data_IF_230997983167
#
_entry.id   IF_230997983167
#
_cell.length_a   1.000
_cell.length_b   1.000
_cell.length_c   1.000
_cell.angle_alpha   90.00
_cell.angle_beta   90.00
_cell.angle_gamma   90.00
#
_symmetry.space_group_name_H-M   'P 1'
#
loop_
_entity.id
_entity.type
_entity.pdbx_description
1 polymer ?
#
# COMPACT_ATOMS: atom_id res chain seq x y z
N UNK A 1 -33.43 5.37 2.69
CA UNK A 1 -33.48 5.69 1.54
C UNK A 1 -32.83 4.39 1.04
N UNK A 2 -33.15 3.67 -0.24
CA UNK A 2 -32.11 3.06 -0.99
C UNK A 2 -31.42 3.30 -1.60
N UNK A 3 -30.01 3.16 -1.27
CA UNK A 3 -29.33 3.79 -2.45
C UNK A 3 -29.16 3.00 -3.57
N UNK A 4 -29.37 3.64 -5.05
CA UNK A 4 -28.80 3.07 -5.94
C UNK A 4 -27.60 2.78 -6.28
N UNK A 5 -27.33 1.66 -5.96
CA UNK A 5 -26.34 0.90 -6.72
C UNK A 5 -26.17 1.13 -7.98
N UNK A 6 -26.15 2.02 -9.24
CA UNK A 6 -25.90 1.87 -10.70
C UNK A 6 -24.45 0.89 -10.86
N UNK A 7 -24.94 -0.49 -10.44
CA UNK A 7 -24.22 -1.15 -10.71
C UNK A 7 -24.08 -1.57 -12.25
N UNK A 8 -23.15 -2.28 -13.04
CA UNK A 8 -23.20 -2.92 -14.38
C UNK A 8 -23.99 -4.37 -14.29
N UNK A 9 -25.15 -4.53 -15.11
CA UNK A 9 -25.91 -5.33 -15.30
C UNK A 9 -25.16 -6.13 -16.85
N UNK A 10 -25.14 -7.49 -17.24
CA UNK A 10 -24.47 -7.79 -18.42
C UNK A 10 -25.09 -7.20 -19.98
N UNK A 11 -26.43 -6.24 -19.51
CA UNK A 11 -27.33 -5.37 -20.34
C UNK A 11 -27.12 -4.19 -20.41
N UNK A 12 -26.00 -3.47 -19.59
CA UNK A 12 -25.38 -1.98 -19.45
C UNK A 12 -24.08 -1.36 -18.95
N UNK A 13 -23.42 -2.40 -19.78
CA UNK A 13 -21.93 -2.05 -19.81
C UNK A 13 -21.66 -0.31 -20.86
N UNK A 14 -20.89 0.45 -20.68
CA UNK A 14 -20.97 1.81 -21.40
C UNK A 14 -20.82 1.59 -22.52
N UNK A 15 -21.25 2.11 -23.57
CA UNK A 15 -20.95 1.93 -25.49
C UNK A 15 -19.50 2.50 -25.64
N UNK A 16 -18.46 3.04 -24.75
CA UNK A 16 -16.59 2.86 -25.00
C UNK A 16 -16.26 1.64 -24.60
N UNK A 17 -16.91 1.39 -23.52
CA UNK A 17 -16.52 0.03 -22.70
C UNK A 17 -16.71 -1.52 -23.73
N UNK A 18 -17.75 -1.23 -24.41
CA UNK A 18 -17.94 -2.38 -25.22
C UNK A 18 -17.20 -2.10 -26.54
N UNK A 19 -16.78 -0.92 -27.06
CA UNK A 19 -15.88 -0.77 -28.00
C UNK A 19 -14.95 -0.81 -28.01
N UNK A 20 -14.15 -0.94 -26.55
CA UNK A 20 -12.67 -1.20 -26.12
C UNK A 20 -12.78 -2.64 -26.06
N UNK A 21 -13.48 -3.34 -25.44
CA UNK A 21 -13.48 -4.91 -25.72
C UNK A 21 -13.80 -5.32 -26.86
N UNK A 22 -14.39 -5.04 -27.59
CA UNK A 22 -14.73 -5.71 -28.83
C UNK A 22 -13.36 -5.54 -29.54
N UNK A 23 -12.56 -4.28 -29.40
CA UNK A 23 -11.48 -4.40 -30.06
C UNK A 23 -10.38 -4.67 -29.82
N UNK A 24 -10.46 -5.45 -28.40
CA UNK A 24 -9.67 -6.04 -27.85
C UNK A 24 -9.47 -7.82 -28.23
N UNK A 25 -10.60 -7.97 -28.43
CA UNK A 25 -11.02 -9.46 -28.40
C UNK A 25 -10.62 -9.44 -30.36
N UNK A 26 -11.04 -8.32 -30.78
CA UNK A 26 -10.75 -8.56 -33.02
C UNK A 26 -9.17 -8.41 -32.43
N UNK A 27 -8.70 -7.86 -31.76
CA UNK A 27 -7.06 -7.96 -31.89
C UNK A 27 -6.47 -8.97 -30.82
N UNK A 28 -7.10 -10.48 -30.42
CA UNK A 28 -6.76 -11.14 -29.91
C UNK A 28 -7.28 -12.44 -30.95
N UNK A 29 -7.92 -11.94 -31.73
CA UNK A 29 -8.40 -13.01 -32.91
C UNK A 29 -9.84 -13.58 -32.75
N UNK A 30 -10.51 -13.17 -31.60
CA UNK A 30 -11.86 -13.72 -30.75
C UNK A 30 -12.92 -13.05 -31.44
N UNK A 31 -14.35 -13.55 -31.42
CA UNK A 31 -15.11 -13.11 -31.69
C UNK A 31 -16.16 -12.52 -30.42
N UNK A 32 -17.00 -11.33 -30.07
CA UNK A 32 -17.57 -11.27 -28.60
C UNK A 32 -19.27 -11.50 -29.71
N UNK A 33 -19.62 -12.25 -28.62
CA UNK A 33 -21.27 -12.47 -28.43
C UNK A 33 -21.70 -11.68 -27.21
N UNK A 34 -22.68 -10.54 -27.38
CA UNK A 34 -22.73 -9.69 -26.25
C UNK A 34 -23.51 -11.03 -25.18
N UNK A 35 -24.57 -11.71 -26.16
CA UNK A 35 -25.08 -12.81 -24.98
C UNK A 35 -23.70 -13.70 -24.39
N UNK A 36 -22.86 -13.96 -24.90
CA UNK A 36 -21.78 -14.75 -24.22
C UNK A 36 -20.90 -14.17 -23.09
N UNK A 37 -21.33 -12.69 -22.89
CA UNK A 37 -20.28 -11.97 -22.21
C UNK A 37 -20.78 -12.43 -20.94
N UNK A 38 -19.96 -12.55 -19.89
CA UNK A 38 -19.66 -12.54 -18.06
C UNK A 38 -19.52 -11.84 -17.98
N UNK A 39 -20.16 -10.30 -16.87
CA UNK A 39 -19.73 -10.08 -15.93
C UNK A 39 -20.06 -10.04 -14.54
N UNK A 40 -19.11 -9.95 -13.73
CA UNK A 40 -18.66 -10.47 -12.48
C UNK A 40 -18.60 -9.28 -11.74
N UNK A 41 -19.19 -8.38 -10.70
CA UNK A 41 -18.75 -7.94 -10.07
C UNK A 41 -17.79 -8.64 -8.63
N UNK A 42 -16.63 -7.60 -8.56
CA UNK A 42 -15.89 -8.33 -7.28
C UNK A 42 -15.91 -6.90 -6.33
N UNK A 43 -16.42 -7.64 -4.81
CA UNK A 43 -16.64 -6.72 -3.63
C UNK A 43 -15.06 -6.97 -2.93
N UNK A 44 -14.59 -5.62 -2.46
CA UNK A 44 -13.26 -6.01 -1.43
C UNK A 44 -12.23 -4.72 -2.68
N UNK A 45 -13.04 -3.75 -3.62
CA UNK A 45 -12.02 -2.56 -3.52
C UNK A 45 -12.69 -1.50 -3.07
N UNK A 46 -11.91 -0.33 -2.11
CA UNK A 46 -12.28 0.01 -1.44
C UNK A 46 -12.99 1.61 -2.05
N UNK A 47 -12.07 2.40 -3.21
CA UNK A 47 -11.87 3.48 -4.10
C UNK A 47 -12.59 2.76 -5.42
N UNK A 48 -12.62 1.78 -6.10
CA UNK A 48 -13.06 1.74 -7.28
C UNK A 48 -14.11 0.83 -7.42
N UNK A 49 -14.84 0.68 -8.15
CA UNK A 49 -15.63 -0.67 -8.42
C UNK A 49 -14.95 -1.51 -9.56
N UNK A 50 -15.10 -2.84 -9.04
CA UNK A 50 -14.31 -4.05 -10.15
C UNK A 50 -14.95 -4.68 -10.32
N UNK A 51 -14.83 -5.07 -12.04
CA UNK A 51 -15.45 -6.03 -12.56
C UNK A 51 -14.33 -6.95 -13.05
N UNK A 52 -15.05 -8.32 -13.01
CA UNK A 52 -14.06 -9.37 -14.33
C UNK A 52 -15.05 -9.83 -14.89
N UNK A 53 -14.79 -9.03 -16.11
CA UNK A 53 -15.63 -9.59 -17.92
C UNK A 53 -14.58 -10.67 -18.35
N UNK A 54 -15.35 -11.55 -18.77
CA UNK A 54 -14.68 -12.39 -19.96
C UNK A 54 -15.94 -13.36 -20.81
N UNK A 55 -15.44 -13.63 -21.74
CA UNK A 55 -15.78 -14.38 -23.13
C UNK A 55 -15.44 -15.75 -23.69
N UNK A 56 -16.02 -16.63 -24.07
CA UNK A 56 -15.10 -17.59 -25.14
C UNK A 56 -13.98 -17.37 -26.06
N UNK A 57 -12.99 -17.61 -25.61
CA UNK A 57 -11.73 -17.43 -26.93
C UNK A 57 -12.56 -18.23 -27.98
N UNK A 58 -11.45 -18.19 -29.30
CA UNK A 58 -11.71 -18.52 -31.10
C UNK A 58 -11.22 -20.48 -30.80
N UNK A 59 -10.30 -20.66 -29.29
CA UNK A 59 -9.89 -21.58 -29.15
C UNK A 59 -11.02 -22.19 -28.57
N UNK A 60 -11.25 -23.72 -28.72
CA UNK A 60 -12.17 -24.07 -27.76
C UNK A 60 -11.98 -24.49 -26.29
N UNK A 61 -13.05 -24.35 -25.42
CA UNK A 61 -12.54 -24.73 -23.77
C UNK A 61 -11.62 -23.64 -23.24
N UNK A 62 -11.03 -22.47 -23.86
CA UNK A 62 -10.43 -21.35 -23.49
C UNK A 62 -10.77 -19.63 -23.87
N UNK A 63 -10.76 -19.52 -22.02
CA UNK A 63 -11.63 -18.13 -21.64
C UNK A 63 -10.89 -17.03 -22.06
N UNK A 64 -11.39 -16.17 -22.62
CA UNK A 64 -10.49 -14.73 -22.27
C UNK A 64 -11.19 -13.87 -20.90
N UNK A 65 -10.01 -13.53 -20.37
CA UNK A 65 -10.52 -13.06 -19.15
C UNK A 65 -9.88 -11.37 -18.71
N UNK A 66 -10.46 -10.15 -18.25
CA UNK A 66 -9.91 -8.90 -18.34
C UNK A 66 -10.59 -8.50 -17.10
N UNK A 67 -9.85 -7.70 -16.42
CA UNK A 67 -10.67 -6.87 -15.12
C UNK A 67 -10.91 -5.47 -15.66
N UNK A 68 -12.10 -4.50 -15.39
CA UNK A 68 -12.45 -3.64 -15.88
C UNK A 68 -12.38 -3.02 -14.32
N UNK A 69 -11.79 -1.80 -14.04
CA UNK A 69 -11.83 -0.87 -12.84
C UNK A 69 -12.31 0.69 -13.78
N UNK A 70 -13.89 0.91 -12.67
CA UNK A 70 -14.21 2.11 -13.04
C UNK A 70 -14.04 2.81 -11.92
N UNK A 71 -13.75 4.12 -12.53
CA UNK A 71 -12.89 5.84 -11.25
C UNK A 71 -14.08 5.67 -10.02
N UNK A 72 -14.12 5.86 -9.33
CA UNK A 72 -15.15 5.71 -7.65
C UNK A 72 -15.40 7.48 -7.58
N UNK A 73 -16.14 7.87 -7.81
CA UNK A 73 -16.03 9.72 -7.17
C UNK A 73 -16.09 10.00 -5.87
N UNK A 74 -14.73 10.76 -5.24
CA UNK A 74 -14.82 11.34 -3.92
C UNK A 74 -13.51 11.03 -3.41
N UNK A 75 -12.67 10.33 -3.83
CA UNK A 75 -11.48 9.56 -3.68
C UNK A 75 -9.81 10.93 -4.06
N UNK A 76 -10.55 11.99 -4.46
CA UNK A 76 -9.74 12.74 -4.74
C UNK A 76 -9.03 13.66 -3.39
N UNK A 77 -9.32 13.48 -2.52
CA UNK A 77 -9.30 13.32 -1.27
C UNK A 77 -8.16 13.20 -0.60
N UNK A 78 -7.99 11.73 -1.12
CA UNK A 78 -6.11 11.31 -0.43
C UNK A 78 -5.25 11.10 -2.14
N UNK A 79 -5.51 11.04 -2.95
CA UNK A 79 -4.38 10.93 -3.88
C UNK A 79 -5.01 11.55 -5.00
N UNK A 80 -3.88 12.10 -6.31
CA UNK A 80 -4.21 12.44 -7.39
C UNK A 80 -4.73 11.53 -8.74
N UNK A 81 -5.49 11.40 -9.52
CA UNK A 81 -6.30 10.86 -9.96
C UNK A 81 -5.27 10.77 -11.22
N UNK A 82 -4.65 11.95 -12.00
CA UNK A 82 -3.75 11.58 -13.17
C UNK A 82 -1.85 11.39 -12.72
N UNK A 83 -2.03 11.24 -11.57
CA UNK A 83 -0.62 10.86 -11.10
C UNK A 83 -0.95 9.13 -10.69
N UNK A 84 -2.08 8.87 -10.35
CA UNK A 84 -2.50 7.19 -10.49
C UNK A 84 -2.72 6.74 -11.49
N UNK A 85 -3.33 7.60 -12.80
CA UNK A 85 -2.99 6.45 -14.10
C UNK A 85 -1.33 6.67 -14.72
N UNK A 86 -0.82 7.51 -14.67
CA UNK A 86 0.48 7.49 -15.04
C UNK A 86 1.30 6.88 -14.30
N UNK A 87 1.20 6.50 -12.90
CA UNK A 87 1.54 5.48 -11.70
C UNK A 87 1.19 4.51 -12.56
N UNK A 88 0.26 4.20 -13.19
CA UNK A 88 -0.09 2.65 -13.35
C UNK A 88 0.55 2.31 -14.94
N UNK A 89 -0.15 3.29 -15.77
CA UNK A 89 0.71 3.29 -17.35
C UNK A 89 1.95 2.71 -17.08
N UNK A 90 2.89 3.39 -16.12
CA UNK A 90 4.59 3.50 -16.13
C UNK A 90 4.84 1.84 -15.72
N UNK A 91 4.08 1.49 -14.63
CA UNK A 91 4.31 0.32 -14.01
C UNK A 91 4.16 -1.33 -15.19
N UNK A 92 2.74 -0.52 -15.55
CA UNK A 92 2.46 -1.01 -16.80
C UNK A 92 3.37 -2.20 -17.80
N UNK A 93 4.28 -0.28 -17.98
CA UNK A 93 5.00 -1.14 -19.50
C UNK A 93 6.36 -1.36 -18.99
N UNK A 94 6.36 -1.26 -17.07
CA UNK A 94 7.88 -1.97 -16.57
C UNK A 94 7.66 -3.59 -16.61
N UNK A 95 6.12 -4.11 -16.81
CA UNK A 95 5.41 -5.68 -16.69
C UNK A 95 5.87 -5.63 -15.04
N UNK A 96 5.12 -5.08 -14.28
CA UNK A 96 5.30 -4.79 -12.97
C UNK A 96 3.67 -4.69 -12.95
N UNK A 97 3.13 -5.54 -12.34
CA UNK A 97 1.62 -5.86 -11.99
C UNK A 97 0.68 -5.76 -13.32
N UNK A 98 -0.79 -5.91 -13.23
CA UNK A 98 -1.59 -6.33 -14.56
C UNK A 98 -1.14 -5.20 -15.38
N UNK A 99 -0.93 -5.61 -16.42
CA UNK A 99 -1.25 -5.20 -18.25
C UNK A 99 -1.96 -3.86 -18.07
N UNK A 100 -2.04 -2.84 -18.69
CA UNK A 100 -2.71 -1.68 -19.59
C UNK A 100 -3.71 -2.07 -20.51
N UNK A 101 -4.65 -2.51 -20.83
CA UNK A 101 -4.95 -3.11 -22.60
C UNK A 101 -5.53 -1.99 -22.93
N UNK A 102 -6.37 -1.10 -22.39
CA UNK A 102 -6.81 0.27 -22.63
C UNK A 102 -7.85 0.76 -22.22
N UNK A 103 -7.78 1.95 -22.10
CA UNK A 103 -8.86 3.51 -21.36
C UNK A 103 -10.44 3.59 -22.10
N UNK A 104 -10.92 3.77 -21.06
CA UNK A 104 -12.46 4.19 -21.36
C UNK A 104 -12.38 5.86 -20.56
N UNK A 105 -13.61 6.89 -21.10
CA UNK A 105 -13.42 7.76 -19.97
C UNK A 105 -13.97 7.53 -18.58
N UNK A 106 -14.45 6.51 -18.02
CA UNK A 106 -15.08 6.66 -16.97
C UNK A 106 -13.73 5.13 -15.95
N UNK A 107 -13.04 4.91 -16.67
CA UNK A 107 -11.62 3.90 -16.31
C UNK A 107 -10.82 3.11 -17.32
N UNK A 108 -10.42 2.00 -17.08
CA UNK A 108 -9.83 1.03 -17.66
C UNK A 108 -9.94 -0.26 -17.87
N UNK A 109 -9.19 -1.03 -18.78
CA UNK A 109 -9.30 -2.24 -18.62
C UNK A 109 -8.03 -2.85 -18.90
N UNK A 110 -7.71 -3.78 -17.65
CA UNK A 110 -6.53 -4.58 -17.28
C UNK A 110 -6.55 -5.94 -17.72
N UNK A 111 -5.20 -6.43 -17.73
CA UNK A 111 -4.77 -7.70 -18.01
C UNK A 111 -5.50 -8.26 -16.46
N UNK A 112 -6.48 -9.59 -16.52
CA UNK A 112 -6.81 -10.58 -15.13
C UNK A 112 -5.38 -11.22 -14.59
N UNK A 113 -5.29 -11.12 -13.30
CA UNK A 113 -3.99 -11.66 -13.12
C UNK A 113 -4.81 -13.04 -12.41
N UNK A 114 -3.90 -14.39 -12.74
CA UNK A 114 -4.69 -15.53 -12.60
C UNK A 114 -3.82 -16.07 -11.09
N UNK A 115 -4.11 -15.44 -9.76
CA UNK A 115 -3.24 -15.39 -8.57
C UNK A 115 -4.20 -15.59 -7.57
N UNK A 116 -3.68 -15.84 -6.74
CA UNK A 116 -4.79 -15.88 -5.05
C UNK A 116 -4.30 -14.94 -4.72
N UNK A 117 -5.05 -13.79 -4.23
CA UNK A 117 -4.42 -12.73 -3.10
C UNK A 117 -4.12 -12.95 -1.95
N UNK A 118 -3.44 -12.29 -1.09
CA UNK A 118 -2.72 -13.42 -0.09
C UNK A 118 -3.85 -12.59 1.42
N UNK A 119 -3.42 -13.45 2.27
CA UNK A 119 -4.59 -13.24 3.71
C UNK A 119 -3.46 -13.31 4.27
N UNK A 120 -3.85 -12.77 6.05
CA UNK A 120 -3.30 -12.14 6.96
C UNK A 120 -2.21 -13.13 7.47
N UNK A 121 -2.49 -14.76 7.23
CA UNK A 121 -1.98 -15.52 7.73
C UNK A 121 -0.99 -15.88 6.71
N UNK A 122 -1.37 -15.40 5.25
CA UNK A 122 -0.09 -15.87 3.97
C UNK A 122 1.11 -14.84 4.23
N UNK A 123 1.10 -13.58 5.30
CA UNK A 123 2.19 -13.03 5.34
C UNK A 123 3.07 -13.49 6.49
N UNK A 124 3.04 -14.46 7.32
CA UNK A 124 3.58 -15.38 8.46
C UNK A 124 4.52 -16.43 8.11
N UNK A 125 3.85 -16.77 6.59
CA UNK A 125 4.71 -18.00 6.03
C UNK A 125 6.08 -17.36 5.58
N UNK A 126 7.28 -18.02 5.88
CA UNK A 126 8.91 -17.37 5.85
C UNK A 126 9.29 -17.41 4.43
N UNK A 127 8.52 -18.52 3.74
CA UNK A 127 8.83 -18.44 1.94
C UNK A 127 7.92 -17.21 1.44
N UNK A 128 6.64 -16.82 1.86
CA UNK A 128 5.72 -15.96 1.03
C UNK A 128 6.26 -14.97 1.76
N UNK A 129 7.13 -14.73 2.56
CA UNK A 129 8.04 -13.22 3.27
C UNK A 129 8.70 -13.06 2.73
N UNK A 130 9.89 -13.98 2.52
CA UNK A 130 10.73 -14.01 1.78
C UNK A 130 10.79 -13.15 0.02
N UNK A 131 9.53 -14.48 -0.55
CA UNK A 131 9.25 -13.88 -1.94
C UNK A 131 8.41 -12.33 -1.54
N UNK A 132 7.37 -12.13 -0.74
CA UNK A 132 7.65 -10.46 -1.02
C UNK A 132 8.75 -9.31 -0.90
N UNK A 133 9.68 -10.32 -0.07
CA UNK A 133 10.39 -8.70 -0.17
C UNK A 133 11.72 -9.28 -0.95
N UNK A 134 11.86 -10.23 -1.43
CA UNK A 134 12.72 -10.21 -3.43
C UNK A 134 11.80 -9.18 -3.96
N UNK A 135 10.30 -9.71 -4.42
CA UNK A 135 9.46 -8.62 -5.42
C UNK A 135 9.73 -7.31 -4.51
N UNK A 136 9.45 -6.70 -3.22
CA UNK A 136 9.51 -5.34 -3.41
C UNK A 136 10.74 -4.45 -3.28
N UNK A 137 11.92 -5.70 -3.01
CA UNK A 137 13.25 -5.09 -3.93
C UNK A 137 13.00 -4.83 -5.40
N UNK A 138 12.84 -5.60 -5.94
CA UNK A 138 12.57 -5.38 -7.73
C UNK A 138 11.87 -4.16 -7.85
N UNK A 139 10.66 -4.14 -6.97
CA UNK A 139 9.74 -2.64 -7.31
C UNK A 139 10.38 -1.33 -6.72
N UNK A 140 11.30 -1.17 -5.85
CA UNK A 140 11.82 -0.39 -5.33
C UNK A 140 13.29 0.28 -5.91
N UNK A 141 13.52 -0.80 -7.23
CA UNK A 141 14.43 -0.61 -8.35
C UNK A 141 13.67 0.18 -9.61
N UNK A 142 12.81 0.18 -9.48
CA UNK A 142 12.01 0.96 -10.82
C UNK A 142 12.67 2.25 -11.11
N UNK A 143 12.70 2.59 -12.48
CA UNK A 143 13.29 3.73 -12.56
C UNK A 143 11.84 4.72 -13.06
N UNK A 144 11.12 5.11 -12.29
CA UNK A 144 9.90 6.02 -12.42
C UNK A 144 10.02 6.95 -12.44
N UNK A 145 9.14 7.97 -13.39
CA UNK A 145 9.02 9.22 -14.19
C UNK A 145 8.55 10.06 -12.71
N UNK A 146 9.30 11.45 -12.34
CA UNK A 146 9.13 12.34 -11.44
C UNK A 146 9.97 12.78 -10.73
N UNK A 147 9.94 14.17 -9.71
CA UNK A 147 11.01 14.30 -8.85
C UNK A 147 11.47 12.91 -7.98
N UNK A 148 12.34 12.83 -7.23
CA UNK A 148 12.54 11.76 -6.03
C UNK A 148 12.27 12.08 -4.71
N UNK A 149 11.75 13.64 -4.67
CA UNK A 149 11.14 14.09 -3.64
C UNK A 149 10.37 13.63 -2.77
N UNK A 150 10.94 13.38 -1.37
CA UNK A 150 9.94 12.40 -0.23
C UNK A 150 8.29 13.07 -0.22
N UNK A 151 7.23 12.64 -0.69
CA UNK A 151 6.44 12.81 -0.47
C UNK A 151 5.45 12.12 0.96
N UNK A 152 6.39 11.89 1.75
CA UNK A 152 5.12 11.22 3.09
C UNK A 152 4.66 12.62 4.05
N UNK A 153 5.45 13.34 3.88
CA UNK A 153 5.38 14.54 4.97
C UNK A 153 4.86 15.77 4.88
N UNK A 154 4.71 16.13 3.39
CA UNK A 154 3.69 16.93 2.76
C UNK A 154 2.42 16.30 2.98
N UNK A 155 2.04 14.96 2.62
CA UNK A 155 0.78 14.40 2.60
C UNK A 155 0.34 14.00 4.13
N UNK A 156 1.60 13.88 5.13
CA UNK A 156 0.79 14.17 6.51
C UNK A 156 0.55 15.31 7.28
N UNK A 157 1.09 16.19 6.55
CA UNK A 157 0.74 18.13 6.65
C UNK A 157 -0.69 18.02 6.27
N UNK A 158 -0.76 17.82 5.16
CA UNK A 158 -2.17 18.08 4.14
C UNK A 158 -3.47 17.00 4.95
N UNK A 159 -3.20 15.95 5.12
CA UNK A 159 -4.07 15.06 5.74
C UNK A 159 -4.21 15.54 6.87
N UNK A 160 -3.08 16.05 7.75
CA UNK A 160 -3.62 16.84 9.58
C UNK A 160 -4.83 17.71 9.27
N UNK A 161 -4.62 19.00 8.27
CA UNK A 161 -5.49 20.28 7.65
C UNK A 161 -6.42 19.66 7.51
N UNK A 162 -6.70 18.42 6.31
CA UNK A 162 -8.20 17.95 6.29
C UNK A 162 -8.49 17.12 7.72
N UNK A 163 -8.08 16.62 8.12
CA UNK A 163 -8.59 15.51 9.72
C UNK A 163 -8.82 16.54 10.64
N UNK A 164 -8.28 17.98 10.84
CA UNK A 164 -9.16 19.28 11.31
C UNK A 164 -10.33 19.90 11.28
N UNK A 165 -10.22 19.47 9.87
CA UNK A 165 -12.18 20.46 9.48
C UNK A 165 -12.95 19.76 9.06
N UNK A 166 -12.73 18.40 9.68
CA UNK A 166 -13.49 17.41 9.70
C UNK A 166 -14.01 17.01 11.22
N UNK A 167 -13.00 17.42 12.00
CA UNK A 167 -13.48 16.55 13.15
C UNK A 167 -13.83 17.46 14.19
N UNK A 168 -14.76 17.60 15.21
CA UNK A 168 -15.25 18.23 16.12
C UNK A 168 -14.16 18.59 17.38
N UNK A 169 -14.34 19.99 17.55
CA UNK A 169 -13.53 20.08 19.26
C UNK A 169 -12.46 18.78 19.59
N UNK A 170 -14.08 18.35 20.81
CA UNK A 170 -13.75 16.58 21.23
C UNK A 170 -12.80 15.49 20.77
N UNK A 171 -13.32 15.41 19.68
CA UNK A 171 -12.25 14.89 18.83
C UNK A 171 -11.09 14.99 18.18
N UNK A 172 -10.99 16.17 18.19
CA UNK A 172 -9.48 16.51 17.62
C UNK A 172 -8.33 17.28 19.25
N UNK A 173 -9.34 17.08 20.37
CA UNK A 173 -8.46 16.87 21.35
C UNK A 173 -8.27 15.60 21.58
N UNK A 174 -9.09 14.63 21.33
CA UNK A 174 -9.13 13.09 21.49
C UNK A 174 -7.78 13.15 21.24
N UNK A 175 -7.92 12.58 19.84
CA UNK A 175 -6.52 12.55 18.95
C UNK A 175 -4.94 13.23 19.01
N UNK A 176 -5.22 14.25 19.83
CA UNK A 176 -4.37 15.59 19.88
C UNK A 176 -3.67 15.75 18.28
N UNK A 177 -4.87 16.57 17.96
CA UNK A 177 -4.51 16.61 16.45
C UNK A 177 -3.44 18.08 16.49
N UNK A 178 -3.81 18.86 17.62
CA UNK A 178 -3.58 20.39 18.17
C UNK A 178 -1.87 20.49 18.33
N UNK A 179 -1.07 18.91 18.34
CA UNK A 179 0.33 18.99 18.34
C UNK A 179 1.01 18.45 17.66
N UNK A 180 0.38 17.82 16.68
CA UNK A 180 0.51 16.51 15.79
C UNK A 180 1.42 17.49 14.35
N UNK A 181 1.01 18.87 13.68
CA UNK A 181 2.18 19.06 12.99
C UNK A 181 3.70 19.59 13.50
N UNK A 182 4.09 19.30 15.32
CA UNK A 182 5.00 19.69 15.72
C UNK A 182 5.65 17.86 15.71
N UNK A 183 4.57 17.48 16.35
CA UNK A 183 5.43 15.66 16.28
C UNK A 183 5.78 15.03 14.74
N UNK A 184 4.94 15.87 13.59
CA UNK A 184 5.48 15.10 12.10
C UNK A 184 6.77 15.94 11.54
N UNK A 185 6.98 17.25 12.17
CA UNK A 185 8.37 17.87 11.84
C UNK A 185 9.59 17.36 13.24
N UNK A 186 9.41 16.98 14.04
CA UNK A 186 10.04 16.28 14.80
C UNK A 186 10.54 14.94 14.33
N UNK A 187 9.36 13.83 13.47
CA UNK A 187 9.72 12.68 12.71
C UNK A 187 10.77 13.35 11.61
N UNK A 188 10.20 14.12 10.87
CA UNK A 188 10.79 14.73 9.66
C UNK A 188 11.98 14.83 10.27
N UNK A 189 13.25 15.50 10.21
CA UNK A 189 13.90 16.17 11.57
C UNK A 189 14.79 14.65 11.66
N UNK A 190 14.20 14.37 12.56
CA UNK A 190 14.81 13.03 13.18
C UNK A 190 15.42 11.93 12.20
N UNK A 191 14.15 11.55 11.24
CA UNK A 191 14.64 10.59 10.37
C UNK A 191 15.45 10.57 8.70
N UNK A 192 14.83 11.87 8.43
CA UNK A 192 15.42 12.61 6.82
C UNK A 192 17.06 12.64 7.14
N UNK A 193 17.80 11.08 7.09
CA UNK A 193 19.41 11.15 6.91
C UNK A 193 19.64 10.99 5.43
N UNK A 194 21.22 11.59 5.63
CA UNK A 194 21.83 11.92 4.08
C UNK A 194 21.69 10.66 3.64
N UNK A 195 21.42 9.47 4.31
CA UNK A 195 22.22 8.02 3.81
C UNK A 195 20.63 7.19 3.39
N UNK A 196 19.84 8.11 3.84
CA UNK A 196 18.38 6.84 3.32
C UNK A 196 18.16 7.03 1.87
N UNK A 197 18.08 5.20 1.90
CA UNK A 197 17.37 5.02 0.12
C UNK A 197 16.17 6.06 0.33
N UNK A 198 15.97 6.16 -1.09
CA UNK A 198 14.85 7.24 -1.32
C UNK A 198 14.82 6.04 -2.83
N UNK A 199 13.12 5.48 -2.66
CA UNK A 199 12.88 4.68 -4.11
C UNK A 199 11.33 5.28 -4.14
N UNK A 200 10.83 4.27 -5.61
CA UNK A 200 9.68 4.47 -5.15
C UNK A 200 9.02 3.72 -4.70
N UNK A 201 8.41 3.88 -4.06
CA UNK A 201 7.19 2.88 -3.00
C UNK A 201 6.03 2.70 -3.39
N UNK A 202 5.45 1.41 -2.23
CA UNK A 202 4.45 1.22 -2.55
C UNK A 202 3.05 1.93 -1.50
N UNK A 203 3.76 2.23 -0.54
CA UNK A 203 3.05 2.95 0.76
C UNK A 203 2.12 2.39 1.15
N UNK A 204 1.34 1.27 0.81
CA UNK A 204 0.23 0.38 0.74
C UNK A 204 0.48 -0.92 0.72
N UNK A 205 1.53 -1.36 1.36
CA UNK A 205 1.84 -2.84 0.92
C UNK A 205 1.05 -3.77 1.98
N UNK A 206 -0.27 -3.93 1.93
CA UNK A 206 -1.01 -4.75 2.90
C UNK A 206 -1.16 -6.16 1.93
N UNK A 207 -1.94 -7.01 2.74
CA UNK A 207 -2.09 -8.40 1.83
C UNK A 207 -2.93 -8.54 1.07
N UNK A 208 -3.99 -7.64 0.70
CA UNK A 208 -5.07 -7.65 -0.20
C UNK A 208 -4.37 -6.58 -1.57
N UNK A 209 -2.94 -6.40 -1.24
CA UNK A 209 -2.46 -5.74 -2.23
C UNK A 209 -1.33 -6.77 -3.09
N UNK A 210 -1.18 -7.67 -2.36
CA UNK A 210 -0.53 -9.03 -2.93
C UNK A 210 -0.75 -10.36 -3.44
N UNK A 211 -0.47 -10.46 -4.69
CA UNK A 211 -0.97 -11.86 -5.24
C UNK A 211 -0.09 -12.63 -5.41
N UNK A 212 -0.09 -14.29 -5.41
CA UNK A 212 1.14 -14.69 -5.41
C UNK A 212 -0.14 -16.30 -6.27
N UNK A 213 1.09 -16.67 -7.62
CA UNK A 213 0.34 -18.19 -8.19
C UNK A 213 1.58 -18.86 -7.69
N UNK A 214 0.67 -20.06 -7.74
CA UNK A 214 0.57 -20.93 -6.47
C UNK A 214 1.86 -21.92 -7.25
N UNK A 215 1.71 -22.03 -8.38
CA UNK A 215 2.14 -22.86 -9.21
C UNK A 215 3.56 -22.15 -9.73
N UNK A 216 3.82 -21.10 -10.37
CA UNK A 216 5.20 -20.39 -10.12
C UNK A 216 5.91 -19.54 -8.92
N UNK A 217 4.94 -19.60 -8.30
CA UNK A 217 5.85 -18.92 -7.20
C UNK A 217 6.33 -17.43 -7.24
N UNK A 218 5.39 -16.77 -7.98
CA UNK A 218 5.70 -15.51 -8.91
C UNK A 218 4.65 -14.56 -7.64
N UNK A 219 5.25 -13.40 -7.27
CA UNK A 219 4.37 -12.65 -6.58
C UNK A 219 4.10 -11.04 -7.43
N UNK A 220 2.78 -10.87 -7.23
CA UNK A 220 2.43 -9.66 -7.97
C UNK A 220 2.10 -8.57 -6.85
N UNK A 221 2.85 -7.41 -6.91
CA UNK A 221 1.93 -6.36 -6.15
C UNK A 221 1.04 -6.23 -7.51
N UNK A 222 0.19 -5.08 -6.23
CA UNK A 222 -1.07 -4.54 -7.01
C UNK A 222 -1.63 -3.20 -6.41
N UNK A 223 -2.17 -2.45 -7.28
CA UNK A 223 -2.97 -1.63 -6.16
C UNK A 223 -2.13 -0.19 -5.85
N UNK A 224 -1.65 0.29 -6.80
CA UNK A 224 -0.27 1.78 -6.58
C UNK A 224 -1.09 3.22 -6.14
N UNK A 225 -2.07 3.21 -5.78
CA UNK A 225 -2.77 4.67 -5.42
C UNK A 225 -2.23 5.35 -4.64
N UNK A 226 -1.59 5.04 -3.72
CA UNK A 226 -0.85 5.32 -2.92
C UNK A 226 0.71 5.61 -3.29
N UNK A 227 1.45 4.65 -4.10
CA UNK A 227 2.71 5.16 -4.84
C UNK A 227 3.26 5.90 -4.89
N UNK A 228 4.62 6.36 -4.39
CA UNK A 228 5.36 7.78 -4.55
C UNK A 228 6.74 7.72 -3.76
N UNK A 229 7.29 8.48 -4.39
CA UNK A 229 8.78 8.55 -4.03
C UNK A 229 9.12 8.98 -2.62
N UNK A 230 9.36 7.72 -1.51
CA UNK A 230 9.77 7.67 -0.29
C UNK A 230 10.59 6.98 0.25
N UNK A 231 11.00 7.09 1.24
CA UNK A 231 12.34 6.01 1.94
C UNK A 231 12.08 4.74 1.88
N UNK A 232 12.58 3.79 1.10
CA UNK A 232 12.40 2.52 1.49
C UNK A 232 11.98 2.16 2.87
N UNK A 233 12.74 2.64 4.01
CA UNK A 233 12.56 2.01 5.11
C UNK A 233 10.89 2.09 5.51
N UNK A 234 10.39 3.18 5.09
CA UNK A 234 9.06 3.88 5.56
C UNK A 234 8.14 2.54 4.85
N UNK A 235 8.44 1.77 3.43
CA UNK A 235 7.39 1.15 2.76
C UNK A 235 7.35 -0.29 3.57
N UNK A 236 8.94 -0.64 4.07
CA UNK A 236 8.75 -1.96 5.02
C UNK A 236 8.22 -1.72 6.20
N UNK A 237 8.28 -0.78 7.12
CA UNK A 237 7.67 -0.40 8.21
C UNK A 237 5.77 -0.20 7.63
N UNK A 238 5.30 0.04 6.94
CA UNK A 238 4.38 -0.22 6.55
C UNK A 238 3.63 -1.61 6.25
N UNK A 239 4.65 -2.23 5.94
CA UNK A 239 4.58 -3.52 5.20
C UNK A 239 4.18 -4.90 6.26
N UNK A 240 5.44 -4.29 7.82
CA UNK A 240 5.14 -4.37 8.81
C UNK A 240 4.13 -4.03 9.78
N UNK A 241 3.70 -3.39 9.98
CA UNK A 241 2.76 -2.57 10.00
C UNK A 241 1.32 -3.39 10.30
N UNK A 242 1.09 -4.10 8.78
CA UNK A 242 0.05 -4.47 8.18
C UNK A 242 -0.07 -6.07 8.79
N UNK A 243 1.08 -6.45 9.01
CA UNK A 243 0.55 -8.09 9.64
C UNK A 243 -0.02 -7.32 10.98
N UNK A 244 -0.33 -6.80 11.74
CA UNK A 244 -1.00 -7.11 12.48
C UNK A 244 -2.55 -6.62 12.55
N UNK A 245 -2.74 -6.42 11.21
CA UNK A 245 -4.19 -6.37 10.85
C UNK A 245 -5.02 -7.62 9.94
N UNK A 246 -6.12 -7.99 10.52
CA UNK A 246 -6.87 -8.92 9.72
C UNK A 246 -8.28 -8.47 9.45
N UNK A 247 -8.55 -7.90 8.31
CA UNK A 247 -9.76 -6.87 7.16
C UNK A 247 -10.52 -8.22 6.93
N UNK A 248 -10.39 -9.82 7.10
CA UNK A 248 -11.11 -10.65 7.12
C UNK A 248 -11.79 -11.17 8.17
N UNK A 249 -11.48 -10.43 9.16
CA UNK A 249 -11.65 -11.10 10.68
C UNK A 249 -13.43 -10.26 10.89
N UNK A 250 -14.31 -10.77 12.07
CA UNK A 250 -15.34 -10.09 12.29
C UNK A 250 -15.62 -8.62 12.62
N UNK A 251 -14.25 -8.13 12.87
CA UNK A 251 -14.08 -6.59 13.28
C UNK A 251 -12.79 -6.09 12.22
N UNK A 252 -12.62 -6.11 11.16
CA UNK A 252 -11.61 -5.81 10.40
C UNK A 252 -10.85 -4.51 11.11
N UNK A 253 -11.80 -3.67 11.42
CA UNK A 253 -10.75 -2.16 12.00
C UNK A 253 -10.04 -3.08 13.46
N UNK A 254 -10.01 -3.80 13.87
CA UNK A 254 -9.14 -3.99 15.39
C UNK A 254 -7.43 -4.58 14.65
N UNK A 255 -7.21 -4.15 15.28
CA UNK A 255 -5.02 -4.54 14.94
C UNK A 255 -4.96 -5.37 16.42
N UNK A 256 -4.38 -6.27 15.65
CA UNK A 256 -3.72 -6.94 17.19
C UNK A 256 -2.17 -6.36 17.35
N UNK A 257 -1.73 -5.55 17.93
CA UNK A 257 -0.42 -5.39 18.07
C UNK A 257 0.52 -6.48 19.06
N UNK A 258 -0.10 -6.99 19.57
CA UNK A 258 0.41 -8.43 19.77
C UNK A 258 0.67 -9.99 19.18
N UNK A 259 0.59 -9.42 17.26
CA UNK A 259 1.09 -10.32 16.62
C UNK A 259 1.79 -9.43 15.95
N UNK A 260 2.52 -8.20 16.54
CA UNK A 260 3.48 -7.66 15.27
C UNK A 260 4.76 -8.51 14.72
N UNK A 261 5.17 -8.49 13.91
CA UNK A 261 6.44 -9.87 13.63
C UNK A 261 7.67 -9.28 14.48
N UNK A 262 8.08 -10.14 15.51
CA UNK A 262 9.02 -10.35 16.34
C UNK A 262 10.90 -9.67 15.31
N UNK A 263 11.81 -9.68 15.91
CA UNK A 263 13.12 -8.92 15.79
C UNK A 263 13.38 -10.01 14.95
N UNK A 264 13.62 -11.23 15.16
CA UNK A 264 13.86 -12.61 14.08
C UNK A 264 13.24 -12.64 12.75
N UNK A 265 11.99 -12.10 12.69
CA UNK A 265 10.94 -11.94 11.25
C UNK A 265 10.93 -11.17 10.54
N UNK A 266 11.42 -9.42 11.19
CA UNK A 266 12.11 -8.81 10.09
C UNK A 266 13.52 -8.73 10.22
N UNK A 267 13.94 -8.85 10.66
CA UNK A 267 15.25 -9.80 10.46
C UNK A 267 15.57 -10.26 9.14
N UNK A 268 14.83 -11.32 9.16
CA UNK A 268 14.42 -12.14 7.80
C UNK A 268 14.29 -11.68 6.60
N UNK A 269 12.99 -11.27 6.90
CA UNK A 269 12.85 -10.32 5.79
C UNK A 269 13.57 -9.08 4.92
N UNK A 270 14.58 -8.43 5.88
CA UNK A 270 15.59 -7.40 5.49
C UNK A 270 16.37 -8.64 4.85
N UNK A 271 17.02 -9.40 5.17
CA UNK A 271 18.05 -10.28 4.44
C UNK A 271 17.03 -10.68 3.16
N UNK A 272 16.07 -10.80 3.24
CA UNK A 272 15.73 -11.47 1.91
C UNK A 272 15.73 -10.65 1.21
N UNK A 273 15.61 -9.39 1.37
CA UNK A 273 15.71 -8.24 0.81
C UNK A 273 16.54 -7.22 0.24
N UNK A 274 17.36 -7.27 1.08
CA UNK A 274 19.05 -6.89 0.26
C UNK A 274 19.76 -7.77 0.24
N UNK A 275 19.34 -9.21 -0.05
CA UNK A 275 20.28 -10.26 -0.58
C UNK A 275 19.85 -10.68 -1.85
N UNK A 276 18.23 -9.81 -2.42
CA UNK A 276 18.12 -10.28 -3.26
C UNK A 276 19.25 -9.84 -5.53
N UNK A 277 20.10 -8.79 -4.26
CA UNK A 277 20.94 -8.55 -4.72
C UNK A 277 22.39 -9.55 -5.15
N UNK A 278 22.72 -10.36 -4.71
CA UNK A 278 23.55 -11.56 -4.19
C UNK A 278 25.27 -11.07 -3.63
N UNK A 279 25.01 -9.92 -2.95
CA UNK A 279 26.08 -9.71 -2.42
C UNK A 279 26.29 -10.31 -0.84
N UNK A 280 26.94 -10.40 0.08
CA UNK A 280 27.69 -10.83 1.43
C UNK A 280 26.73 -10.02 2.34
N UNK A 281 26.24 -10.27 2.93
CA UNK A 281 25.18 -9.38 3.84
C UNK A 281 25.74 -9.38 5.38
N UNK A 282 26.21 -7.83 5.61
CA UNK A 282 26.46 -7.41 6.79
C UNK A 282 25.28 -7.15 8.30
N UNK A 283 26.03 -8.27 8.82
CA UNK A 283 24.74 -8.39 10.10
C UNK A 283 24.68 -6.77 10.51
N UNK A 284 25.53 -6.34 10.45
CA UNK A 284 25.43 -4.43 11.54
C UNK A 284 24.84 -3.71 10.15
N UNK A 285 24.42 -4.35 9.27
CA UNK A 285 23.59 -3.32 7.99
C UNK A 285 22.52 -3.58 7.92
N UNK A 286 21.78 -4.97 8.17
CA UNK A 286 20.71 -5.80 8.76
C UNK A 286 20.22 -5.28 9.84
N UNK A 287 20.91 -4.83 11.12
CA UNK A 287 20.29 -4.35 12.24
C UNK A 287 19.86 -3.13 11.85
N UNK A 288 20.93 -2.17 11.61
CA UNK A 288 20.81 -0.42 10.97
C UNK A 288 19.56 -0.56 10.40
N UNK A 289 19.32 -0.92 9.38
CA UNK A 289 17.86 -0.63 8.35
C UNK A 289 16.69 -1.28 8.98
N UNK A 290 16.68 -2.43 10.13
CA UNK A 290 15.75 -2.92 10.85
C UNK A 290 15.34 -1.68 11.76
N UNK A 291 16.42 -1.21 12.55
CA UNK A 291 16.34 -0.15 13.46
C UNK A 291 15.52 1.16 12.86
N UNK A 292 15.98 1.61 11.76
CA UNK A 292 15.46 2.67 11.08
C UNK A 292 14.24 2.54 10.44
N UNK A 293 13.31 0.93 9.94
CA UNK A 293 12.30 0.55 9.54
C UNK A 293 11.73 0.97 10.80
N UNK A 294 11.80 0.15 12.01
CA UNK A 294 11.05 0.54 13.26
C UNK A 294 10.76 1.79 13.29
N UNK A 295 11.68 2.68 13.05
CA UNK A 295 11.59 4.21 13.68
C UNK A 295 10.58 4.65 12.74
N UNK A 296 9.86 4.04 11.85
CA UNK A 296 9.21 4.58 10.27
C UNK A 296 8.02 4.37 11.07
N UNK A 297 7.95 3.24 12.01
CA UNK A 297 6.33 2.80 12.34
C UNK A 297 5.50 3.77 12.99
N UNK A 298 6.07 4.88 13.39
CA UNK A 298 6.01 6.55 14.16
C UNK A 298 5.10 6.54 13.06
N UNK A 299 5.80 7.13 12.15
CA UNK A 299 4.99 7.85 11.17
C UNK A 299 3.78 7.22 10.42
N UNK A 300 4.37 5.96 9.95
CA UNK A 300 2.89 5.16 9.80
C UNK A 300 1.68 5.39 10.78
N UNK A 301 2.11 4.87 11.71
CA UNK A 301 0.98 5.19 12.64
C UNK A 301 0.32 6.53 12.29
N UNK A 302 0.82 7.41 12.42
CA UNK A 302 0.23 9.13 12.15
C UNK A 302 -0.24 9.01 10.38
N UNK A 303 0.12 8.30 10.11
CA UNK A 303 -0.35 8.67 8.07
C UNK A 303 -1.60 7.87 8.43
N UNK A 304 -1.95 6.53 8.84
CA UNK A 304 -2.69 6.06 8.52
C UNK A 304 -4.01 6.34 9.65
N UNK A 305 -3.61 6.88 11.09
CA UNK A 305 -4.62 7.55 12.25
C UNK A 305 -5.88 8.32 11.11
N UNK A 306 -4.69 9.46 11.19
CA UNK A 306 -5.01 10.67 10.07
C UNK A 306 -6.00 10.19 8.64
N UNK A 307 -5.43 9.04 8.01
CA UNK A 307 -6.37 8.53 7.05
C UNK A 307 -7.47 8.23 7.50
N UNK A 308 -8.13 7.27 8.78
CA UNK A 308 -8.85 6.82 9.50
C UNK A 308 -9.82 8.16 9.80
N UNK A 309 -9.58 9.26 10.25
CA UNK A 309 -10.31 9.77 10.49
C UNK A 309 -11.12 10.87 9.47
N UNK A 310 -10.08 10.88 8.21
CA UNK A 310 -10.85 11.18 7.31
C UNK A 310 -11.85 10.25 6.48
N UNK A 311 -11.28 9.03 6.41
CA UNK A 311 -12.21 7.91 5.60
C UNK A 311 -13.41 8.04 6.85
N UNK A 312 -13.63 8.21 8.29
CA UNK A 312 -14.64 7.56 9.07
C UNK A 312 -16.26 9.45 8.22
N UNK A 313 -15.44 9.84 7.41
CA UNK A 313 -16.72 11.42 7.47
C UNK A 313 -16.89 11.18 5.16
N UNK A 314 -16.07 10.80 4.96
CA UNK A 314 -15.79 10.20 3.37
C UNK A 314 -16.24 9.05 2.46
N UNK A 315 -16.00 7.92 3.89
CA UNK A 315 -15.97 6.30 2.91
C UNK A 315 -17.15 5.92 3.52
N UNK A 316 -18.25 5.00 3.42
CA UNK A 316 -19.54 4.27 3.38
C UNK A 316 -19.65 2.83 3.52
N UNK A 317 -18.58 2.09 3.46
CA UNK A 317 -18.04 0.72 3.98
C UNK A 317 -18.04 1.18 5.56
N UNK A 318 -19.00 -0.07 5.52
CA UNK A 318 -18.94 -0.90 7.14
C UNK A 318 -17.50 -1.10 8.07
N UNK A 319 -16.96 0.05 8.32
CA UNK A 319 -15.85 -0.36 8.84
C UNK A 319 -15.29 0.83 10.11
N UNK A 320 -15.31 0.96 11.49
CA UNK A 320 -15.41 1.52 12.19
C UNK A 320 -13.56 2.41 12.35
N UNK A 321 -14.01 3.06 11.29
CA UNK A 321 -12.39 4.53 11.37
C UNK A 321 -11.94 5.16 11.83
N UNK A 322 -12.84 5.30 13.26
CA UNK A 322 -12.48 6.37 14.31
C UNK A 322 -11.84 5.33 15.18
N UNK A 323 -12.49 4.36 15.29
CA UNK A 323 -11.81 3.15 16.21
C UNK A 323 -10.06 2.54 15.70
N UNK A 324 -10.33 2.80 14.55
CA UNK A 324 -8.96 2.36 14.06
C UNK A 324 -7.92 3.39 13.94
N UNK A 325 -8.39 4.57 13.70
CA UNK A 325 -7.44 5.72 13.72
C UNK A 325 -7.24 5.98 15.58
N UNK A 326 -8.02 5.66 16.52
CA UNK A 326 -7.46 5.52 17.97
C UNK A 326 -6.88 4.43 18.23
N UNK A 327 -6.78 3.30 17.22
CA UNK A 327 -5.30 2.29 17.80
C UNK A 327 -4.21 2.86 17.26
N UNK A 328 -4.04 3.40 15.56
CA UNK A 328 -2.90 3.75 15.59
C UNK A 328 -2.90 4.70 16.15
N UNK A 329 -3.03 5.58 16.84
CA UNK A 329 -2.94 7.35 17.28
C UNK A 329 -2.15 6.58 18.58
N UNK A 330 -3.10 5.43 19.37
CA UNK A 330 -2.56 5.60 20.65
C UNK A 330 -1.07 4.78 20.66
N UNK A 331 -1.04 3.38 19.48
CA UNK A 331 0.44 3.17 19.54
C UNK A 331 1.51 4.14 19.18
N UNK A 332 1.12 5.31 17.83
CA UNK A 332 2.46 6.11 18.15
C UNK A 332 3.09 6.51 19.64
N UNK A 333 2.05 7.29 20.00
CA UNK A 333 2.36 7.46 21.66
C UNK A 333 2.69 6.36 22.81
N UNK A 334 2.58 5.24 22.56
CA UNK A 334 3.07 4.18 23.07
C UNK A 334 4.63 3.66 23.00
N UNK A 335 4.82 4.00 21.24
CA UNK A 335 6.05 3.66 20.65
C UNK A 335 6.89 4.20 20.49
N UNK A 336 6.75 5.53 20.75
CA UNK A 336 7.74 6.70 20.37
C UNK A 336 8.53 7.00 21.56
N UNK A 337 8.40 6.76 22.62
CA UNK A 337 9.61 6.73 23.32
C UNK A 337 10.56 6.06 23.75
N UNK A 338 10.49 4.70 23.26
CA UNK A 338 10.99 3.93 23.26
C UNK A 338 12.21 3.83 21.96
N UNK A 339 11.08 4.45 21.04
CA UNK A 339 12.53 4.29 19.48
C UNK A 339 12.70 5.35 19.23
N UNK A 340 12.44 6.80 20.16
CA UNK A 340 13.41 7.64 20.13
C UNK A 340 14.38 8.08 20.89
N UNK A 341 14.27 7.30 21.97
CA UNK A 341 15.11 7.30 23.42
C UNK A 341 16.71 6.71 22.65
N UNK A 342 16.81 6.21 21.65
CA UNK A 342 18.19 5.50 21.46
C UNK A 342 19.18 5.76 21.03
N UNK A 343 18.68 7.43 21.14
CA UNK A 343 20.00 8.54 20.82
C UNK A 343 20.65 8.78 21.66
N UNK A 344 20.46 8.26 22.68
CA UNK A 344 21.40 9.31 24.21
C UNK A 344 22.15 7.84 25.00
N UNK A 345 22.27 6.68 24.14
CA UNK A 345 24.05 6.04 24.89
C UNK A 345 25.10 6.06 24.02
N UNK A 346 25.26 6.99 23.28
CA UNK A 346 26.49 7.17 22.67
C UNK A 346 27.35 8.45 22.84
N UNK A 347 28.15 8.82 23.86
CA UNK A 347 29.18 9.77 24.11
C UNK A 347 28.98 9.73 25.73
N UNK A 348 29.26 9.02 26.32
CA UNK A 348 30.64 9.16 27.47
C UNK A 348 31.61 8.29 27.97
N UNK A 349 32.59 7.68 27.15
CA UNK A 349 33.91 7.08 27.43
C UNK A 349 34.72 7.63 26.59
N UNK A 350 35.26 8.52 26.89
CA UNK A 350 36.86 8.83 26.50
C UNK A 350 37.00 10.08 27.42
N UNK A 351 37.18 10.30 28.96
CA UNK A 351 37.96 11.20 28.82
C UNK A 351 38.42 10.63 30.91
N UNK A 352 39.62 9.26 30.40
CA UNK A 352 40.47 8.91 31.82
C UNK A 352 41.86 9.59 31.57
N UNK A 353 42.02 11.20 32.18
CA UNK A 353 43.08 11.74 32.73
C UNK A 353 44.69 10.89 32.34
N UNK A 354 45.48 10.58 31.57
CA UNK A 354 47.15 10.57 31.95
C UNK A 354 47.57 11.65 32.76
N UNK A 355 47.79 11.40 33.95
CA UNK A 355 48.67 12.64 34.95
C UNK A 355 50.18 12.13 34.70
N UNK A 356 51.27 12.93 34.56
CA UNK A 356 52.90 12.83 34.47
C UNK A 356 53.18 13.04 35.79
N UNK A 357 53.88 11.62 36.40
CA UNK A 357 55.70 12.01 36.61
C UNK A 357 56.02 10.60 36.97
#
# INVERSE_FOLDING_TARGET
>A
MAVKTNGFTESSLPDELLKLLFALALKWGDLIDLDTIKVIHLSGAMTNEVYRISWPAKTPGVCRTVLVRIYGEGVDVFFDRDEEIRTFECLSKHGQGPRLLGQFPQGRVEEFIHAKTLSASDLRDPETSSLIATKLREFHQLDMPGSKDVILWDRLRNWLIKAIDHCSDEQAKEFHLDILEHEINTLEKDLSQDYQEIAFCHNDLQYGNIMIDEKTKSVTIIDYEYASYNPVAYDLANHFCEMAANYHSEKPHILDYGIYPGLEERERFVRSYLGSDGDLLDDSEVQRFVDDIEKYTLANHLFWGLWGIISAHVNHIDFDYMEYARQRFAQYWLRKPQLMATKSISCEVVNGFSQPT
#
